data_IF_829248798979
#
_entry.id   IF_829248798979
#
_cell.length_a   1.000
_cell.length_b   1.000
_cell.length_c   1.000
_cell.angle_alpha   90.00
_cell.angle_beta   90.00
_cell.angle_gamma   90.00
#
_symmetry.space_group_name_H-M   'P 1'
#
loop_
_entity.id
_entity.type
_entity.pdbx_description
1 polymer ?
#
# COMPACT_ATOMS: atom_id res chain seq x y z
N UNK A 1 -14.23 28.21 -0.23
CA UNK A 1 -13.56 27.43 0.28
C UNK A 1 -12.42 28.31 1.32
N UNK A 2 -12.78 27.24 2.82
CA UNK A 2 -12.65 27.64 4.07
C UNK A 2 -10.97 27.48 4.66
N UNK A 3 -10.73 28.61 3.81
CA UNK A 3 -9.02 28.41 4.54
C UNK A 3 -9.23 28.84 5.79
N UNK A 4 -9.43 27.85 7.01
CA UNK A 4 -9.29 27.54 8.40
C UNK A 4 -7.53 28.55 9.04
N UNK A 5 -7.67 29.49 9.84
CA UNK A 5 -6.87 29.91 10.78
C UNK A 5 -5.95 28.60 11.10
N UNK A 6 -5.92 27.37 11.32
CA UNK A 6 -4.76 26.00 11.47
C UNK A 6 -4.37 25.83 10.15
N UNK A 7 -4.81 25.74 8.91
CA UNK A 7 -3.91 26.07 8.37
C UNK A 7 -2.90 26.96 7.92
N UNK A 8 -2.58 27.72 8.18
CA UNK A 8 -2.15 29.30 8.52
C UNK A 8 -0.84 29.12 8.96
N UNK A 9 -1.59 28.46 10.53
CA UNK A 9 -0.54 28.54 11.49
C UNK A 9 0.54 27.04 11.28
N UNK A 10 -0.21 25.88 10.87
CA UNK A 10 0.53 24.66 10.49
C UNK A 10 1.32 25.10 9.17
N UNK A 11 1.23 26.20 7.89
CA UNK A 11 2.54 26.35 6.90
C UNK A 11 3.34 27.24 7.73
N UNK A 12 2.93 28.34 8.88
CA UNK A 12 4.05 29.19 9.37
C UNK A 12 4.94 27.92 10.53
N UNK A 13 4.59 27.62 11.10
CA UNK A 13 4.98 26.23 11.90
C UNK A 13 5.82 25.45 10.85
N UNK A 14 5.37 24.78 9.67
CA UNK A 14 6.28 24.00 9.37
C UNK A 14 7.11 24.94 8.21
N UNK A 15 7.14 25.93 8.11
CA UNK A 15 7.85 26.98 7.56
C UNK A 15 9.61 27.18 7.98
N UNK A 16 8.87 27.83 9.62
CA UNK A 16 9.66 27.81 10.50
C UNK A 16 10.55 26.76 10.96
N UNK A 17 10.54 25.63 10.85
CA UNK A 17 11.05 24.41 10.90
C UNK A 17 12.20 24.12 9.97
N UNK A 18 11.75 24.39 8.50
CA UNK A 18 12.47 24.36 7.39
C UNK A 18 13.58 25.25 7.26
N UNK A 19 13.12 26.72 7.80
CA UNK A 19 13.99 27.78 7.96
C UNK A 19 15.13 27.47 9.00
N UNK A 20 14.89 26.82 10.37
CA UNK A 20 15.69 26.19 11.21
C UNK A 20 17.24 25.15 10.76
N UNK A 21 16.30 24.38 10.05
CA UNK A 21 17.10 23.40 9.37
C UNK A 21 17.87 23.74 8.56
N UNK A 22 17.70 24.35 7.56
CA UNK A 22 18.60 25.26 6.29
C UNK A 22 19.50 26.10 7.51
N UNK A 23 19.08 27.01 8.44
CA UNK A 23 20.06 27.62 8.88
C UNK A 23 21.36 26.80 9.67
N UNK A 24 21.00 25.23 10.36
CA UNK A 24 21.66 24.36 11.10
C UNK A 24 22.46 23.63 9.58
N UNK A 25 22.09 23.28 8.94
CA UNK A 25 22.91 23.26 7.27
C UNK A 25 24.18 23.98 7.02
N UNK A 26 23.56 25.26 6.80
CA UNK A 26 24.82 26.68 7.00
C UNK A 26 25.27 26.32 7.94
N UNK A 27 25.27 25.91 9.27
CA UNK A 27 26.49 26.38 10.33
C UNK A 27 27.04 25.07 10.24
N UNK A 28 26.93 23.74 9.88
CA UNK A 28 27.16 22.76 9.77
C UNK A 28 28.78 22.77 8.33
N UNK A 29 27.63 23.24 7.60
CA UNK A 29 29.00 23.75 6.43
C UNK A 29 29.89 25.06 6.41
N UNK A 30 29.64 25.47 7.30
CA UNK A 30 30.67 26.41 7.61
C UNK A 30 31.24 26.14 8.72
N UNK A 31 31.19 25.83 10.04
CA UNK A 31 32.15 24.58 10.49
C UNK A 31 32.82 23.45 10.01
N UNK A 32 32.35 22.95 9.10
CA UNK A 32 33.31 21.85 8.24
C UNK A 32 34.12 22.58 7.35
N UNK A 33 34.16 23.28 6.79
CA UNK A 33 34.84 24.65 6.06
C UNK A 33 35.77 24.53 7.13
N UNK A 34 35.83 25.13 8.34
CA UNK A 34 36.70 25.68 8.85
C UNK A 34 37.62 24.81 9.55
N UNK A 35 36.86 23.33 9.50
CA UNK A 35 37.56 22.05 10.16
C UNK A 35 38.50 21.63 9.11
N UNK A 36 38.11 21.11 7.90
CA UNK A 36 38.67 20.54 6.58
C UNK A 36 39.11 21.58 5.54
N UNK A 37 39.22 22.88 5.74
CA UNK A 37 39.82 24.11 4.74
C UNK A 37 38.76 24.10 3.48
N UNK A 38 39.08 25.01 2.80
CA UNK A 38 38.38 25.53 1.40
C UNK A 38 38.27 24.05 0.57
N UNK A 39 38.78 23.62 0.84
CA UNK A 39 38.95 22.17 -0.33
C UNK A 39 37.64 20.90 0.49
N UNK A 40 37.01 21.17 1.06
CA UNK A 40 35.60 20.29 1.38
C UNK A 40 34.88 20.40 0.58
N UNK A 41 34.73 21.73 0.06
CA UNK A 41 33.72 22.26 -1.09
C UNK A 41 33.91 21.64 -2.35
N UNK A 42 35.15 21.90 -2.80
CA UNK A 42 35.76 21.29 -4.00
C UNK A 42 35.53 19.42 -4.48
N UNK A 43 35.58 18.71 -3.33
CA UNK A 43 35.33 17.34 -3.71
C UNK A 43 34.05 16.95 -3.66
N UNK A 44 32.90 17.98 -3.46
CA UNK A 44 31.51 17.61 -3.57
C UNK A 44 30.92 17.94 -4.66
N UNK A 45 31.26 16.80 -5.77
CA UNK A 45 30.79 16.64 -7.31
C UNK A 45 29.26 16.58 -7.36
N UNK A 46 28.22 17.78 -6.97
CA UNK A 46 27.41 18.17 -6.81
C UNK A 46 27.13 19.35 -7.85
N UNK A 47 26.92 18.82 -9.00
CA UNK A 47 26.74 19.96 -9.98
C UNK A 47 25.44 20.28 -9.66
N UNK A 48 25.01 21.65 -9.06
CA UNK A 48 23.95 22.08 -9.34
C UNK A 48 23.09 21.58 -10.64
N UNK A 49 23.72 22.00 -11.61
CA UNK A 49 22.87 21.72 -13.04
C UNK A 49 22.15 20.30 -13.08
N UNK A 50 23.19 19.12 -12.46
CA UNK A 50 22.81 17.96 -12.75
C UNK A 50 21.36 17.84 -11.99
N UNK A 51 21.74 18.70 -10.27
CA UNK A 51 20.52 18.40 -9.31
C UNK A 51 19.24 19.20 -9.88
N UNK A 52 19.27 19.74 -10.69
CA UNK A 52 17.96 20.56 -11.27
C UNK A 52 17.39 19.87 -12.54
N UNK A 53 18.79 18.88 -13.23
CA UNK A 53 17.87 18.50 -14.81
C UNK A 53 18.05 17.18 -14.44
N UNK A 54 17.75 16.84 -12.92
CA UNK A 54 16.98 14.91 -12.68
C UNK A 54 15.97 15.38 -12.01
N UNK A 55 16.07 16.36 -11.37
CA UNK A 55 14.47 17.43 -10.72
C UNK A 55 13.61 17.26 -12.12
N UNK A 56 13.70 17.96 -13.02
CA UNK A 56 12.72 18.22 -14.10
C UNK A 56 12.66 17.34 -14.64
N UNK A 57 13.59 15.82 -15.08
CA UNK A 57 12.94 14.62 -15.57
C UNK A 57 12.54 13.85 -14.64
N UNK A 58 12.35 13.86 -13.25
CA UNK A 58 11.97 13.40 -12.11
C UNK A 58 9.98 13.98 -12.50
N UNK A 59 10.27 15.45 -12.34
CA UNK A 59 8.79 15.79 -12.56
C UNK A 59 8.00 15.62 -13.83
N UNK A 60 9.02 15.34 -14.71
CA UNK A 60 8.61 15.07 -16.20
C UNK A 60 7.57 13.46 -16.47
N UNK A 61 8.31 13.13 -15.40
CA UNK A 61 7.57 11.43 -15.97
C UNK A 61 6.86 11.25 -14.52
N UNK A 62 6.89 11.94 -13.38
CA UNK A 62 5.14 12.00 -12.54
C UNK A 62 4.44 12.34 -13.05
N UNK A 63 4.48 13.88 -13.95
CA UNK A 63 3.76 14.35 -15.15
C UNK A 63 2.98 13.27 -15.86
N UNK A 64 3.67 12.66 -16.44
CA UNK A 64 3.41 11.38 -17.45
C UNK A 64 2.31 10.38 -16.95
N UNK A 65 2.99 9.89 -15.72
CA UNK A 65 2.53 9.29 -14.97
C UNK A 65 0.72 9.43 -14.27
N UNK A 66 0.82 10.55 -14.17
CA UNK A 66 -0.40 11.42 -13.40
C UNK A 66 -1.55 11.13 -14.57
N UNK A 67 -0.83 11.54 -16.09
CA UNK A 67 -1.32 11.64 -17.40
C UNK A 67 -2.29 10.42 -17.68
N UNK A 68 -1.49 9.43 -17.40
CA UNK A 68 -1.67 7.80 -18.00
C UNK A 68 -2.88 7.36 -17.09
N UNK A 69 -2.60 7.70 -16.08
CA UNK A 69 -3.26 7.15 -14.59
C UNK A 69 -5.26 8.12 -14.92
N UNK A 70 -4.79 9.42 -14.82
CA UNK A 70 -5.85 10.30 -15.53
C UNK A 70 -7.13 9.73 -16.44
N UNK A 71 -5.87 9.16 -18.01
CA UNK A 71 -6.85 8.42 -19.23
C UNK A 71 -7.61 7.23 -18.85
N UNK A 72 -6.70 6.29 -17.99
CA UNK A 72 -7.47 5.16 -17.30
C UNK A 72 -8.27 5.02 -16.88
N UNK A 73 -8.27 6.33 -16.22
CA UNK A 73 -9.65 6.69 -15.23
C UNK A 73 -10.72 6.66 -15.68
N UNK A 74 -10.74 7.86 -16.64
CA UNK A 74 -11.20 8.71 -17.98
C UNK A 74 -11.84 7.14 -18.80
N UNK A 75 -11.30 6.34 -18.74
CA UNK A 75 -11.72 5.36 -19.79
C UNK A 75 -12.68 4.36 -18.77
N UNK A 76 -12.27 3.82 -17.73
CA UNK A 76 -13.15 3.62 -16.40
C UNK A 76 -14.41 3.89 -16.69
N UNK A 77 -14.49 5.36 -16.07
CA UNK A 77 -15.71 5.76 -15.83
C UNK A 77 -16.64 6.13 -17.18
N UNK A 78 -16.26 5.76 -18.54
CA UNK A 78 -16.79 6.14 -19.93
C UNK A 78 -17.65 4.51 -19.88
N UNK A 79 -16.67 3.69 -19.54
CA UNK A 79 -17.41 1.91 -19.40
C UNK A 79 -18.41 1.89 -18.51
N UNK A 80 -18.38 2.59 -17.56
CA UNK A 80 -19.42 2.72 -16.29
C UNK A 80 -20.44 3.50 -16.90
N UNK A 81 -20.31 4.39 -17.59
CA UNK A 81 -21.82 4.84 -17.80
C UNK A 81 -22.02 4.30 -19.68
N UNK A 82 -21.31 3.51 -19.60
CA UNK A 82 -22.01 2.66 -20.98
C UNK A 82 -22.53 1.71 -20.70
N UNK A 83 -21.99 0.99 -19.12
CA UNK A 83 -23.18 0.02 -18.47
C UNK A 83 -24.05 0.37 -18.07
N UNK A 84 -24.37 1.88 -17.72
CA UNK A 84 -25.38 2.21 -16.86
C UNK A 84 -26.29 2.63 -17.89
N UNK A 85 -26.28 2.88 -19.32
CA UNK A 85 -26.86 2.78 -20.79
C UNK A 85 -27.57 1.62 -21.05
N UNK A 86 -27.01 0.56 -20.39
CA UNK A 86 -27.11 -1.07 -21.07
C UNK A 86 -27.74 -1.49 -19.63
N UNK A 87 -28.18 -0.72 -18.54
CA UNK A 87 -29.03 -1.37 -17.75
C UNK A 87 -30.39 -1.66 -18.59
N UNK A 88 -31.37 -2.39 -18.25
CA UNK A 88 -32.40 -2.71 -18.79
C UNK A 88 -33.57 -1.39 -18.08
N UNK A 89 -34.31 -1.15 -18.76
CA UNK A 89 -35.31 -0.08 -17.99
C UNK A 89 -36.07 -0.34 -16.66
N UNK A 90 -36.72 0.66 -16.08
CA UNK A 90 -37.54 -0.34 -15.09
C UNK A 90 -38.48 -0.89 -15.46
N UNK A 91 -39.63 -0.76 -16.67
CA UNK A 91 -40.51 -1.54 -17.38
C UNK A 91 -39.98 -2.91 -18.01
N UNK A 92 -38.45 -2.94 -18.65
CA UNK A 92 -38.22 -4.28 -18.82
C UNK A 92 -37.79 -4.97 -17.53
N UNK A 93 -37.24 -4.65 -16.86
CA UNK A 93 -37.11 -5.45 -15.76
C UNK A 93 -38.35 -6.62 -15.25
N UNK A 94 -39.58 -4.82 -15.09
CA UNK A 94 -40.94 -6.12 -14.37
C UNK A 94 -41.18 -7.07 -15.35
N UNK A 95 -41.33 -7.09 -16.66
CA UNK A 95 -41.49 -8.19 -17.45
C UNK A 95 -40.82 -9.06 -17.41
N UNK A 96 -39.52 -9.13 -17.39
CA UNK A 96 -38.50 -10.64 -16.78
C UNK A 96 -39.28 -11.22 -15.05
N UNK A 97 -39.41 -9.86 -14.51
CA UNK A 97 -40.24 -10.73 -13.37
C UNK A 97 -41.48 -11.70 -13.02
N UNK A 98 -42.58 -10.74 -14.05
CA UNK A 98 -43.72 -11.46 -15.02
C UNK A 98 -43.66 -12.51 -15.53
N UNK A 99 -42.11 -12.87 -16.56
CA UNK A 99 -42.26 -13.84 -16.83
C UNK A 99 -41.94 -15.24 -16.19
N UNK A 100 -41.13 -15.07 -14.96
CA UNK A 100 -40.83 -15.68 -14.15
C UNK A 100 -41.58 -16.39 -13.06
N UNK A 101 -42.83 -15.57 -12.98
CA UNK A 101 -43.65 -15.94 -11.55
C UNK A 101 -44.96 -16.64 -12.55
N UNK A 102 -45.24 -16.57 -13.80
CA UNK A 102 -46.01 -17.29 -14.56
C UNK A 102 -45.65 -18.61 -14.70
N UNK A 103 -44.23 -19.03 -14.96
CA UNK A 103 -43.81 -20.23 -15.52
C UNK A 103 -43.83 -21.15 -13.51
N UNK A 104 -43.72 -20.65 -12.43
CA UNK A 104 -44.27 -21.34 -11.30
C UNK A 104 -45.27 -21.68 -10.73
N UNK A 105 -46.45 -21.21 -11.39
CA UNK A 105 -48.16 -21.75 -10.80
C UNK A 105 -48.64 -22.62 -11.99
N UNK A 106 -47.71 -23.46 -12.89
CA UNK A 106 -48.62 -24.44 -14.06
C UNK A 106 -47.80 -25.88 -13.47
N UNK A 107 -47.13 -26.04 -12.39
CA UNK A 107 -46.56 -27.50 -12.13
C UNK A 107 -46.56 -27.65 -10.67
N UNK A 108 -47.95 -28.26 -9.97
CA UNK A 108 -48.29 -28.58 -8.35
C UNK A 108 -49.53 -30.00 -9.12
N UNK A 109 -48.51 -30.73 -9.27
CA UNK A 109 -48.94 -32.32 -9.79
C UNK A 109 -48.37 -33.46 -9.73
N UNK A 110 -48.43 -34.59 -8.98
CA UNK A 110 -47.67 -35.59 -9.43
C UNK A 110 -46.63 -36.35 -9.47
N UNK A 111 -46.06 -36.63 -8.78
CA UNK A 111 -45.58 -38.41 -8.99
C UNK A 111 -43.72 -38.11 -9.34
N UNK A 112 -43.09 -38.89 -8.72
CA UNK A 112 -42.02 -40.00 -8.42
C UNK A 112 -40.37 -40.10 -8.55
N UNK A 113 -39.93 -41.27 -8.42
CA UNK A 113 -38.72 -40.84 -7.73
C UNK A 113 -37.34 -41.70 -8.60
N UNK A 114 -36.59 -41.00 -8.21
CA UNK A 114 -35.05 -41.59 -8.79
C UNK A 114 -34.61 -41.76 -9.93
N UNK A 115 -33.10 -42.22 -10.50
CA UNK A 115 -32.04 -41.86 -9.44
C UNK A 115 -30.92 -40.88 -11.09
N UNK A 116 -29.36 -40.35 -10.53
CA UNK A 116 -28.75 -40.22 -11.07
C UNK A 116 -27.97 -39.56 -12.11
N UNK A 117 -27.94 -37.86 -12.09
CA UNK A 117 -26.53 -37.71 -12.89
C UNK A 117 -25.78 -36.57 -11.95
N UNK A 118 -24.72 -36.49 -12.57
CA UNK A 118 -23.94 -35.89 -11.74
C UNK A 118 -23.85 -34.11 -12.53
N UNK A 119 -23.99 -33.28 -12.29
CA UNK A 119 -22.94 -32.14 -12.22
C UNK A 119 -22.90 -30.91 -11.01
N UNK A 120 -21.53 -30.85 -10.75
CA UNK A 120 -20.83 -29.41 -10.33
C UNK A 120 -21.16 -28.92 -9.52
N UNK A 121 -20.85 -29.00 -8.45
CA UNK A 121 -20.73 -27.69 -7.26
C UNK A 121 -20.34 -26.64 -8.43
N UNK A 122 -21.41 -24.96 -8.20
CA UNK A 122 -20.69 -23.85 -7.68
C UNK A 122 -20.27 -23.36 -6.89
N UNK A 123 -19.31 -23.87 -6.27
CA UNK A 123 -18.76 -22.79 -5.04
C UNK A 123 -19.04 -21.49 -5.49
N UNK A 124 -19.30 -20.64 -4.72
CA UNK A 124 -19.17 -19.28 -4.84
C UNK A 124 -17.85 -18.90 -5.01
N UNK A 125 -17.83 -17.66 -6.23
CA UNK A 125 -16.40 -17.15 -6.74
C UNK A 125 -15.66 -15.94 -5.69
N UNK A 126 -14.78 -16.95 -4.73
CA UNK A 126 -14.09 -16.78 -3.66
C UNK A 126 -12.62 -16.73 -3.58
N UNK A 127 -12.10 -17.25 -4.76
CA UNK A 127 -10.79 -18.05 -4.93
C UNK A 127 -10.18 -17.45 -6.50
N UNK A 128 -9.27 -16.46 -6.63
CA UNK A 128 -8.47 -16.37 -6.62
C UNK A 128 -7.54 -14.75 -7.13
N UNK A 129 -7.59 -14.49 -6.12
CA UNK A 129 -6.37 -13.55 -5.72
C UNK A 129 -5.54 -13.60 -6.45
N UNK A 130 -4.42 -13.11 -7.64
CA UNK A 130 -3.55 -13.87 -8.08
C UNK A 130 -2.45 -13.26 -7.04
N UNK A 131 -1.57 -13.83 -6.73
CA UNK A 131 -0.46 -13.56 -6.04
C UNK A 131 0.03 -11.81 -6.20
N UNK A 132 -0.20 -11.54 -7.63
CA UNK A 132 -0.05 -10.24 -7.94
C UNK A 132 -0.76 -9.35 -7.43
N UNK A 133 -2.05 -9.49 -6.98
CA UNK A 133 -3.29 -8.98 -6.42
C UNK A 133 -2.99 -8.64 -4.89
N UNK A 134 -2.03 -9.85 -4.21
CA UNK A 134 -2.12 -9.78 -2.57
C UNK A 134 -1.19 -8.82 -2.50
N UNK A 135 -0.07 -8.58 -3.76
CA UNK A 135 1.16 -7.93 -3.56
C UNK A 135 0.56 -6.65 -3.66
N UNK A 136 -0.28 -6.15 -4.13
CA UNK A 136 -0.65 -4.93 -4.69
C UNK A 136 -1.13 -4.53 -3.28
N UNK A 137 -2.60 -4.90 -3.07
CA UNK A 137 -3.51 -5.21 -1.74
C UNK A 137 -2.09 -4.91 -0.45
N UNK A 138 -1.06 -5.68 -0.40
CA UNK A 138 -0.51 -5.49 0.68
C UNK A 138 0.30 -4.02 0.82
N UNK A 139 1.08 -3.66 -0.08
CA UNK A 139 1.64 -2.27 -0.66
C UNK A 139 0.99 -1.74 -0.30
N UNK A 140 -0.42 -1.33 -1.08
CA UNK A 140 -1.82 -0.46 -0.94
C UNK A 140 -1.84 -0.32 0.61
N UNK A 141 -2.63 -1.36 1.66
CA UNK A 141 -2.54 -1.75 2.99
C UNK A 141 -1.65 -0.87 3.68
N UNK A 142 -0.28 -1.43 3.37
CA UNK A 142 1.01 -0.28 3.65
C UNK A 142 1.11 0.76 3.50
N UNK A 143 0.99 1.37 2.75
CA UNK A 143 0.97 2.75 2.39
C UNK A 143 0.01 3.59 3.33
N UNK A 144 -0.96 2.75 3.16
CA UNK A 144 -2.63 3.47 4.10
C UNK A 144 -2.20 3.29 5.80
N UNK A 145 -1.44 2.70 6.07
CA UNK A 145 -1.03 2.52 7.45
C UNK A 145 -0.09 3.33 7.54
N UNK A 146 0.87 3.30 6.92
CA UNK A 146 1.82 4.41 6.92
C UNK A 146 1.51 5.64 6.92
N UNK A 147 0.37 6.29 6.32
CA UNK A 147 0.11 7.20 6.53
C UNK A 147 -0.67 7.82 8.08
N UNK A 148 -1.35 6.66 8.46
CA UNK A 148 -2.10 6.53 9.71
C UNK A 148 -0.88 6.62 10.56
N UNK A 149 0.18 5.81 10.72
CA UNK A 149 1.16 6.26 11.50
C UNK A 149 1.74 7.75 11.51
N UNK A 150 1.85 8.44 10.88
CA UNK A 150 1.76 9.90 10.93
C UNK A 150 1.45 10.70 11.45
N UNK A 151 0.23 10.29 11.91
CA UNK A 151 -0.86 11.30 12.78
C UNK A 151 -0.93 10.31 14.23
N UNK A 152 -0.34 8.80 14.19
CA UNK A 152 -0.90 8.21 15.37
C UNK A 152 0.44 8.72 16.70
N UNK A 153 -0.16 8.81 17.49
CA UNK A 153 0.52 8.58 19.02
C UNK A 153 0.96 7.57 19.57
N UNK A 154 0.67 6.24 19.01
CA UNK A 154 1.06 5.13 19.19
C UNK A 154 2.45 5.04 19.03
N UNK A 155 3.08 4.09 20.03
CA UNK A 155 4.09 3.71 19.82
C UNK A 155 4.24 2.71 18.97
N UNK A 156 5.82 2.70 18.00
CA UNK A 156 5.73 1.98 17.23
C UNK A 156 5.55 0.40 17.02
N UNK A 157 6.24 -0.23 18.45
CA UNK A 157 5.46 -1.47 18.89
C UNK A 157 4.56 -1.94 18.84
N UNK A 158 3.33 -1.11 19.57
CA UNK A 158 2.22 -1.22 19.41
C UNK A 158 1.31 -1.17 18.03
N UNK A 159 1.53 0.00 16.94
CA UNK A 159 1.43 0.31 15.94
C UNK A 159 1.02 -0.98 15.03
N UNK A 160 3.01 -1.21 15.27
CA UNK A 160 3.46 -2.53 14.20
C UNK A 160 3.17 -3.53 14.39
N UNK A 161 2.68 -4.18 15.51
CA UNK A 161 1.78 -5.28 16.26
C UNK A 161 0.41 -5.65 15.78
N UNK A 162 -0.63 -4.28 15.63
CA UNK A 162 -2.13 -3.60 15.65
C UNK A 162 -1.65 -4.13 13.76
N UNK A 163 -0.79 -3.33 12.49
CA UNK A 163 -0.37 -4.16 11.38
C UNK A 163 -0.52 -5.02 10.99
N UNK A 164 0.04 -6.04 11.61
CA UNK A 164 0.76 -7.69 11.28
C UNK A 164 -0.56 -8.26 11.27
N UNK A 165 -0.91 -8.26 13.22
CA UNK A 165 -2.36 -8.81 13.74
C UNK A 165 -3.29 -8.33 12.20
N UNK A 166 -3.43 -7.29 11.63
CA UNK A 166 -4.74 -6.95 10.43
C UNK A 166 -3.90 -7.58 9.54
N UNK A 167 -2.88 -7.65 8.79
CA UNK A 167 -2.33 -8.23 7.56
C UNK A 167 -2.59 -9.55 7.64
N UNK A 168 -2.43 -10.20 8.83
CA UNK A 168 -2.87 -11.74 8.74
C UNK A 168 -4.40 -12.30 9.05
N UNK A 169 -5.03 -10.92 9.16
CA UNK A 169 -6.71 -11.47 9.21
C UNK A 169 -6.91 -11.50 8.03
N UNK A 170 -6.18 -10.14 6.24
CA UNK A 170 -6.57 -10.32 5.36
C UNK A 170 -6.02 -11.26 4.81
N UNK A 171 -4.32 -11.68 4.72
CA UNK A 171 -3.73 -12.39 3.95
C UNK A 171 -2.58 -13.52 5.41
N UNK A 172 -3.20 -14.19 5.71
CA UNK A 172 -1.75 -15.42 6.65
C UNK A 172 -0.92 -15.58 5.92
N UNK A 173 -0.44 -16.01 5.06
CA UNK A 173 0.65 -16.12 4.11
C UNK A 173 1.76 -15.04 3.72
N UNK A 174 1.07 -14.13 3.58
CA UNK A 174 1.59 -12.51 2.91
C UNK A 174 1.90 -12.21 4.76
N UNK A 175 1.28 -12.31 5.62
CA UNK A 175 1.99 -11.81 7.04
C UNK A 175 2.81 -12.09 7.53
N UNK A 176 3.06 -13.85 7.57
CA UNK A 176 4.22 -14.77 7.75
C UNK A 176 5.24 -14.07 7.22
N UNK A 177 5.29 -14.44 5.72
CA UNK A 177 6.21 -14.03 5.11
C UNK A 177 7.31 -12.43 5.02
N UNK A 178 6.06 -11.52 5.41
CA UNK A 178 6.76 -9.73 5.77
C UNK A 178 7.58 -10.42 6.93
N UNK A 179 7.04 -11.05 8.29
CA UNK A 179 7.18 -11.06 9.33
C UNK A 179 8.64 -11.82 9.33
N UNK A 180 8.86 -12.62 8.65
CA UNK A 180 10.28 -13.62 8.47
C UNK A 180 11.13 -12.66 7.43
N UNK A 181 10.82 -11.53 6.68
CA UNK A 181 11.25 -10.55 6.20
C UNK A 181 12.20 -9.41 7.02
N UNK A 182 11.03 -9.32 7.73
CA UNK A 182 11.52 -8.05 8.73
C UNK A 182 12.64 -8.55 10.15
N UNK A 183 12.27 -10.16 10.00
CA UNK A 183 13.22 -10.74 11.46
C UNK A 183 14.47 -10.79 10.75
N UNK A 184 14.84 -11.09 9.19
CA UNK A 184 15.84 -11.16 8.60
C UNK A 184 16.33 -9.81 8.56
N UNK A 185 15.83 -8.84 7.79
CA UNK A 185 16.47 -7.34 7.52
C UNK A 185 16.78 -7.07 9.19
N UNK A 186 16.35 -6.96 9.96
CA UNK A 186 16.67 -6.50 11.45
C UNK A 186 18.20 -7.53 12.25
N UNK A 187 18.10 -8.84 11.81
CA UNK A 187 19.18 -9.25 12.21
C UNK A 187 20.03 -9.14 11.45
N UNK A 188 20.36 -7.98 10.04
CA UNK A 188 21.28 -7.68 9.23
C UNK A 188 21.82 -6.71 9.69
N UNK A 189 20.77 -5.87 10.19
CA UNK A 189 20.58 -4.36 10.24
C UNK A 189 22.12 -4.16 11.34
N UNK A 190 22.88 -5.27 11.83
CA UNK A 190 23.89 -4.98 12.81
C UNK A 190 23.53 -4.05 14.44
N UNK A 191 22.50 -4.27 14.74
CA UNK A 191 21.81 -3.49 15.76
C UNK A 191 22.35 -4.83 17.15
N UNK A 192 22.55 -4.11 18.36
CA UNK A 192 22.83 -5.52 19.18
C UNK A 192 22.02 -6.09 19.73
N UNK A 193 22.16 -7.61 19.30
CA UNK A 193 21.32 -8.19 19.24
C UNK A 193 21.21 -8.81 20.44
N UNK A 194 19.46 -8.57 21.36
CA UNK A 194 18.98 -8.95 22.31
C UNK A 194 19.65 -11.11 22.36
N UNK A 195 20.12 -10.98 23.63
CA UNK A 195 20.50 -12.20 23.58
C UNK A 195 19.57 -13.06 24.10
N UNK A 196 18.04 -12.86 24.01
CA UNK A 196 16.53 -13.51 23.79
C UNK A 196 16.25 -13.59 22.92
N UNK A 197 15.96 -14.64 21.87
CA UNK A 197 14.91 -14.42 20.73
C UNK A 197 13.40 -14.34 21.15
N UNK A 198 12.88 -13.50 20.60
CA UNK A 198 11.28 -12.90 20.90
C UNK A 198 10.40 -14.17 21.23
N UNK A 199 9.55 -14.19 22.25
CA UNK A 199 8.80 -15.33 22.20
C UNK A 199 7.27 -15.09 21.55
N UNK A 200 7.03 -14.20 21.61
CA UNK A 200 6.12 -13.32 21.18
C UNK A 200 5.89 -12.18 20.35
N UNK A 201 5.06 -12.18 19.59
CA UNK A 201 4.98 -11.24 18.75
C UNK A 201 4.93 -9.65 19.21
N UNK A 202 4.62 -9.37 20.46
CA UNK A 202 4.99 -7.93 21.34
C UNK A 202 6.49 -7.92 21.31
N UNK A 203 7.03 -8.94 22.19
CA UNK A 203 8.18 -8.38 22.58
C UNK A 203 9.26 -8.59 20.87
N UNK A 204 8.91 -9.29 19.88
CA UNK A 204 9.65 -9.05 18.39
C UNK A 204 8.96 -7.66 17.91
N UNK A 205 8.18 -6.74 18.24
CA UNK A 205 7.65 -5.48 17.66
C UNK A 205 8.31 -4.26 18.71
N UNK A 206 8.57 -4.69 20.07
CA UNK A 206 9.43 -3.49 20.67
C UNK A 206 10.83 -3.24 20.64
N UNK A 207 11.19 -4.07 19.66
CA UNK A 207 12.65 -4.30 19.06
C UNK A 207 12.58 -3.58 17.75
N UNK A 208 11.49 -3.45 17.23
CA UNK A 208 11.59 -2.22 15.76
C UNK A 208 10.84 -1.10 15.63
N UNK A 209 11.44 -0.45 14.59
CA UNK A 209 10.76 1.06 14.90
C UNK A 209 9.68 0.71 13.28
N UNK A 210 8.97 1.55 13.04
CA UNK A 210 7.92 1.86 11.66
C UNK A 210 8.85 1.63 10.73
N UNK A 211 10.07 2.21 10.53
CA UNK A 211 10.95 2.50 9.66
C UNK A 211 11.41 0.76 8.95
N UNK A 212 11.54 -0.25 10.13
CA UNK A 212 12.15 -1.62 9.36
C UNK A 212 11.19 -1.97 8.54
N UNK A 213 9.93 -1.90 9.38
CA UNK A 213 8.61 -2.51 8.54
C UNK A 213 8.58 -1.96 6.58
N UNK A 214 8.31 -0.59 6.94
CA UNK A 214 8.63 0.29 5.38
C UNK A 214 9.81 -0.32 4.50
N UNK A 215 10.87 -0.21 5.40
CA UNK A 215 12.13 -0.77 4.13
C UNK A 215 11.88 -2.32 3.65
N UNK A 216 11.60 -3.06 4.82
CA UNK A 216 11.48 -4.50 4.50
C UNK A 216 10.39 -4.61 3.57
N UNK A 217 9.08 -3.96 3.07
CA UNK A 217 7.93 -4.31 2.21
C UNK A 217 8.31 -3.43 1.10
N UNK A 218 9.10 -2.66 1.02
CA UNK A 218 9.93 -1.79 -0.17
C UNK A 218 10.84 -3.14 -0.58
N UNK A 219 11.75 -3.75 -0.19
CA UNK A 219 12.87 -4.47 -0.19
C UNK A 219 12.01 -5.52 -0.90
N UNK A 220 11.19 -6.59 -0.51
CA UNK A 220 10.66 -7.50 -0.38
C UNK A 220 9.41 -7.64 -1.55
N UNK A 221 7.88 -6.77 -1.40
CA UNK A 221 7.27 -6.37 -2.03
C UNK A 221 7.68 -5.73 -3.70
N UNK A 222 8.42 -5.09 -3.65
CA UNK A 222 8.57 -3.78 -4.69
C UNK A 222 9.90 -4.15 -5.49
N UNK A 223 10.92 -4.56 -4.87
CA UNK A 223 12.13 -4.38 -5.53
C UNK A 223 12.35 -6.18 -5.77
N UNK A 224 11.99 -7.07 -4.68
CA UNK A 224 12.00 -8.33 -4.74
C UNK A 224 10.80 -9.10 -5.07
N UNK A 225 10.27 -8.59 -6.27
CA UNK A 225 8.44 -9.38 -6.39
C UNK A 225 8.85 -10.36 -7.14
N UNK A 226 9.82 -10.42 -7.91
CA UNK A 226 9.82 -12.46 -8.13
C UNK A 226 9.97 -13.59 -7.40
N UNK A 227 10.95 -13.01 -6.28
CA UNK A 227 11.17 -13.89 -5.56
C UNK A 227 9.66 -14.13 -4.81
N UNK A 228 9.41 -12.63 -4.45
CA UNK A 228 8.13 -13.16 -3.26
C UNK A 228 7.28 -13.78 -3.89
N UNK A 229 6.57 -13.35 -5.30
CA UNK A 229 5.67 -14.68 -5.80
C UNK A 229 5.96 -15.98 -6.06
N UNK A 230 7.52 -16.39 -6.00
CA UNK A 230 7.94 -17.84 -6.12
C UNK A 230 7.91 -18.46 -4.33
N UNK A 231 7.91 -17.27 -3.44
CA UNK A 231 7.46 -17.95 -1.71
C UNK A 231 6.24 -18.03 -1.61
N UNK A 232 5.36 -17.15 -1.94
CA UNK A 232 3.95 -17.58 -2.33
C UNK A 232 2.99 -18.21 -2.84
N UNK A 233 3.47 -18.99 -3.37
CA UNK A 233 3.32 -19.93 -4.80
C UNK A 233 3.87 -21.35 -3.82
N UNK A 234 3.99 -21.45 -2.83
CA UNK A 234 4.06 -22.89 -2.19
C UNK A 234 3.17 -23.02 -0.91
#
# INVERSE_FOLDING_TARGET
MLRTKEDKDFRNTHDARVQSLVQEIRAVKQRMEEIQGPEWNSKSNNDPEQCKKNMHEIIGELKKEMKKEMSDLKGRVGDISSTLDKLPTLAEAEALISHTRVTRSALKGKIRAKPDTEKSRSVPKAAANTIKQRIEDAISSTRRWNRDHKSTQLRDAAFIASYLKQQSKRDPQMAVYIQKAIQRHVYHSGRPRSKTRPQNLEQFCQMLVWKDVLDTVKDVLVESRVQTVKALDK
#
